data_IF_251489232867
#
_entry.id   IF_251489232867
#
_cell.length_a   1.000
_cell.length_b   1.000
_cell.length_c   1.000
_cell.angle_alpha   90.00
_cell.angle_beta   90.00
_cell.angle_gamma   90.00
#
_symmetry.space_group_name_H-M   'P 1'
#
loop_
_entity.id
_entity.type
_entity.pdbx_description
1 polymer ?
#
# COMPACT_ATOMS: atom_id res chain seq x y z
N UNK A 1 11.24 -6.90 -19.53
CA UNK A 1 11.57 -6.10 -18.73
C UNK A 1 12.17 -6.53 -17.28
N UNK A 2 13.52 -6.31 -16.97
CA UNK A 2 13.87 -7.18 -15.76
C UNK A 2 13.18 -7.13 -14.63
N UNK A 3 12.76 -8.15 -14.35
CA UNK A 3 12.47 -7.34 -12.40
C UNK A 3 13.44 -7.07 -11.49
N UNK A 4 12.52 -6.28 -11.14
CA UNK A 4 13.25 -4.96 -9.44
C UNK A 4 14.56 -5.58 -9.23
N UNK A 5 15.16 -4.25 -9.40
CA UNK A 5 16.84 -4.48 -9.53
C UNK A 5 17.21 -5.33 -7.98
N UNK A 6 16.24 -5.91 -7.39
CA UNK A 6 16.28 -6.84 -5.92
C UNK A 6 16.70 -8.48 -6.42
N UNK A 7 16.75 -8.60 -7.53
CA UNK A 7 16.62 -10.33 -7.84
C UNK A 7 17.87 -10.00 -9.28
N UNK A 8 18.94 -10.25 -9.14
CA UNK A 8 19.93 -10.44 -10.41
C UNK A 8 19.86 -11.90 -11.02
N UNK A 9 18.49 -12.56 -11.24
CA UNK A 9 18.42 -13.53 -12.06
C UNK A 9 17.59 -13.81 -12.93
N UNK A 10 16.96 -13.62 -14.21
CA UNK A 10 16.38 -14.63 -14.83
C UNK A 10 15.50 -15.50 -14.27
N UNK A 11 15.08 -15.97 -12.89
CA UNK A 11 14.72 -17.23 -12.70
C UNK A 11 13.43 -17.85 -12.84
N UNK A 12 12.67 -16.59 -13.38
CA UNK A 12 11.04 -17.12 -13.76
C UNK A 12 10.67 -15.93 -14.78
N UNK A 13 10.24 -16.39 -15.71
CA UNK A 13 9.14 -15.58 -17.08
C UNK A 13 7.76 -15.31 -16.55
N UNK A 14 7.38 -16.16 -15.58
CA UNK A 14 6.45 -15.46 -15.01
C UNK A 14 5.80 -15.80 -13.29
N UNK A 15 5.03 -14.79 -12.84
CA UNK A 15 4.84 -15.23 -11.61
C UNK A 15 3.64 -14.53 -10.86
N UNK A 16 2.54 -15.38 -10.10
CA UNK A 16 1.60 -15.33 -9.25
C UNK A 16 2.14 -14.30 -7.83
N UNK A 17 1.72 -13.51 -7.97
CA UNK A 17 1.44 -12.41 -6.94
C UNK A 17 0.51 -11.32 -6.35
N UNK A 18 0.29 -12.05 -4.78
CA UNK A 18 -0.82 -11.42 -4.24
C UNK A 18 -0.55 -11.40 -2.68
N UNK A 19 -1.68 -11.72 -2.41
CA UNK A 19 -2.08 -11.15 -0.78
C UNK A 19 -3.46 -11.74 -0.08
N UNK A 20 -3.66 -12.67 0.49
CA UNK A 20 -4.91 -12.76 1.03
C UNK A 20 -4.79 -12.67 2.56
N UNK A 21 -6.42 -12.07 3.11
CA UNK A 21 -6.15 -11.66 4.52
C UNK A 21 -7.80 -12.30 4.94
N UNK A 22 -8.13 -12.87 6.06
CA UNK A 22 -9.30 -13.29 6.78
C UNK A 22 -8.84 -13.24 8.19
N UNK A 23 -8.69 -11.69 8.57
CA UNK A 23 -8.67 -11.38 9.87
C UNK A 23 -10.53 -11.05 10.95
N UNK A 24 -11.26 -11.22 10.07
CA UNK A 24 -12.51 -11.26 10.67
C UNK A 24 -12.82 -12.31 11.74
N UNK A 25 -12.17 -12.23 12.48
CA UNK A 25 -12.60 -13.51 13.48
C UNK A 25 -12.88 -13.05 14.90
N UNK A 26 -13.02 -13.01 15.96
CA UNK A 26 -13.28 -12.82 17.07
C UNK A 26 -12.06 -12.31 17.77
N UNK A 27 -10.74 -13.22 17.62
CA UNK A 27 -9.80 -13.14 18.32
C UNK A 27 -8.64 -11.37 17.59
N UNK A 28 -9.11 -11.21 16.11
CA UNK A 28 -8.51 -10.43 15.28
C UNK A 28 -9.26 -9.23 15.49
N UNK A 29 -10.38 -9.06 15.59
CA UNK A 29 -11.56 -7.97 15.66
C UNK A 29 -11.05 -7.61 17.14
N UNK A 30 -10.85 -8.60 18.08
CA UNK A 30 -10.74 -8.17 19.72
C UNK A 30 -9.37 -7.05 19.41
N UNK A 31 -7.96 -7.91 19.35
CA UNK A 31 -7.02 -7.15 19.07
C UNK A 31 -7.02 -6.01 18.45
N UNK A 32 -7.82 -5.54 17.26
CA UNK A 32 -7.73 -4.16 16.95
C UNK A 32 -8.73 -3.50 17.68
N UNK A 33 -9.25 -4.13 17.74
CA UNK A 33 -10.33 -3.09 19.24
C UNK A 33 -9.37 -2.77 20.26
N UNK A 34 -8.75 -3.38 20.78
CA UNK A 34 -8.29 -3.59 22.19
C UNK A 34 -7.08 -2.29 22.03
N UNK A 35 -6.49 -2.26 21.00
CA UNK A 35 -5.29 -1.28 20.31
C UNK A 35 -5.33 0.04 19.94
N UNK A 36 -6.99 0.14 20.21
CA UNK A 36 -7.88 1.44 19.68
C UNK A 36 -7.74 2.00 17.69
N UNK A 37 -7.51 0.86 17.22
CA UNK A 37 -7.12 1.04 15.70
C UNK A 37 -8.41 1.16 14.88
N UNK A 38 -9.46 0.60 15.09
CA UNK A 38 -11.28 0.48 14.69
C UNK A 38 -11.32 1.85 15.13
N UNK A 39 -12.71 1.77 13.79
CA UNK A 39 -13.53 2.97 14.42
C UNK A 39 -14.64 2.28 15.03
N UNK A 40 -15.33 3.54 16.17
CA UNK A 40 -15.89 2.97 16.76
C UNK A 40 -17.63 3.22 16.10
N UNK A 41 -17.98 3.97 14.96
CA UNK A 41 -19.20 4.25 14.46
C UNK A 41 -20.37 3.46 13.98
N UNK A 42 -20.58 2.60 15.04
CA UNK A 42 -21.15 1.22 14.91
C UNK A 42 -22.84 2.25 14.29
N UNK A 43 -23.35 2.86 14.51
CA UNK A 43 -24.36 3.78 14.42
C UNK A 43 -24.67 4.54 12.84
N UNK A 44 -23.63 4.52 11.84
CA UNK A 44 -23.62 4.63 10.77
C UNK A 44 -22.40 3.53 9.73
N UNK A 45 -22.46 2.44 9.74
CA UNK A 45 -21.51 1.95 9.27
C UNK A 45 -20.85 2.15 7.83
N UNK A 46 -21.66 2.52 7.22
CA UNK A 46 -21.53 2.98 5.72
C UNK A 46 -20.16 4.00 5.47
N UNK A 47 -20.47 4.75 6.61
CA UNK A 47 -19.35 5.64 6.58
C UNK A 47 -18.68 5.99 7.66
N UNK A 48 -18.16 4.43 7.95
CA UNK A 48 -17.34 4.12 9.46
C UNK A 48 -15.99 4.72 9.05
N UNK A 49 -15.51 4.25 7.42
CA UNK A 49 -13.94 4.56 6.80
C UNK A 49 -14.18 5.66 5.98
N UNK A 50 -13.49 6.73 6.69
CA UNK A 50 -13.33 8.10 6.37
C UNK A 50 -12.24 8.88 6.38
N UNK A 51 -11.44 8.36 5.13
CA UNK A 51 -9.84 8.90 5.13
C UNK A 51 -9.68 10.14 5.17
N UNK A 52 -8.48 10.90 5.83
CA UNK A 52 -8.52 12.43 5.80
C UNK A 52 -9.85 13.61 6.25
N UNK A 53 -10.92 12.91 6.74
CA UNK A 53 -11.88 13.54 7.24
C UNK A 53 -12.08 13.73 8.43
N UNK A 54 -12.46 14.99 8.81
CA UNK A 54 -11.83 15.39 10.44
C UNK A 54 -12.33 14.58 11.51
N UNK A 55 -13.37 14.07 11.18
CA UNK A 55 -14.18 13.09 12.11
C UNK A 55 -13.62 11.58 12.03
N UNK A 56 -12.62 11.30 11.46
CA UNK A 56 -11.69 9.92 11.07
C UNK A 56 -11.68 9.41 12.64
N UNK A 57 -11.87 8.03 12.71
CA UNK A 57 -11.14 7.30 14.32
C UNK A 57 -11.10 5.89 14.24
N UNK A 58 -10.53 5.69 13.29
CA UNK A 58 -10.22 4.70 12.69
C UNK A 58 -10.36 3.56 11.31
N UNK A 59 -9.75 2.44 11.22
CA UNK A 59 -9.91 1.83 10.26
C UNK A 59 -11.36 0.91 10.90
N UNK A 60 -11.31 0.23 9.41
CA UNK A 60 -12.65 -0.56 9.19
C UNK A 60 -11.87 -1.34 8.74
N UNK A 61 -11.69 -3.30 9.44
CA UNK A 61 -11.35 -4.44 9.33
C UNK A 61 -12.21 -4.67 7.97
N UNK A 62 -11.51 -5.49 7.08
CA UNK A 62 -11.89 -5.94 5.96
C UNK A 62 -10.84 -7.38 5.66
N UNK A 63 -11.93 -7.97 4.55
CA UNK A 63 -10.98 -9.59 4.21
C UNK A 63 -11.35 -9.56 2.77
N UNK A 64 -10.24 -10.07 2.28
CA UNK A 64 -10.06 -10.83 0.92
C UNK A 64 -9.15 -11.48 0.36
N UNK A 65 -8.87 -11.09 -0.98
CA UNK A 65 -7.71 -11.48 -1.51
C UNK A 65 -7.41 -10.90 -3.07
N UNK A 66 -6.15 -11.01 -3.53
CA UNK A 66 -5.83 -10.29 -4.75
C UNK A 66 -4.82 -11.04 -5.28
N UNK A 67 -4.67 -11.58 -6.61
CA UNK A 67 -3.54 -12.17 -7.01
C UNK A 67 -2.99 -11.54 -8.43
N UNK A 68 -2.48 -11.16 -8.85
CA UNK A 68 -1.54 -10.62 -10.43
C UNK A 68 -0.78 -11.91 -10.81
N UNK A 69 -0.86 -11.90 -12.35
CA UNK A 69 0.31 -12.35 -12.94
C UNK A 69 1.47 -11.55 -13.41
N UNK A 70 2.34 -10.99 -12.94
CA UNK A 70 3.51 -10.65 -13.49
C UNK A 70 4.38 -11.61 -14.51
N UNK A 71 4.47 -11.00 -15.33
CA UNK A 71 5.24 -11.48 -16.62
C UNK A 71 6.35 -10.90 -17.44
N UNK A 72 7.33 -11.53 -17.52
CA UNK A 72 8.35 -10.77 -18.43
C UNK A 72 7.86 -10.19 -19.56
N UNK A 73 7.86 -8.61 -20.15
CA UNK A 73 7.19 -7.90 -21.22
C UNK A 73 7.25 -8.66 -22.63
N UNK A 74 8.73 -9.30 -22.71
CA UNK A 74 8.35 -9.90 -24.01
C UNK A 74 7.84 -11.53 -24.54
N UNK A 75 7.49 -12.33 -23.43
CA UNK A 75 6.92 -12.89 -23.31
C UNK A 75 5.90 -12.93 -23.67
N UNK A 76 4.79 -11.64 -22.97
CA UNK A 76 3.69 -11.92 -23.19
C UNK A 76 3.42 -10.93 -24.16
N UNK A 77 3.95 -9.92 -24.80
CA UNK A 77 3.71 -9.67 -25.99
C UNK A 77 4.37 -10.70 -27.37
N UNK A 78 5.14 -11.62 -26.93
CA UNK A 78 5.14 -12.91 -28.20
C UNK A 78 3.96 -13.75 -27.95
N UNK A 79 3.42 -13.65 -27.30
CA UNK A 79 1.75 -14.94 -26.56
C UNK A 79 0.56 -14.16 -27.17
N UNK A 80 0.98 -12.56 -26.85
CA UNK A 80 -0.38 -11.53 -27.36
C UNK A 80 -0.99 -11.55 -26.23
N UNK A 81 -0.31 -11.44 -24.99
CA UNK A 81 -1.16 -11.13 -23.93
C UNK A 81 -1.64 -9.80 -23.69
N UNK A 82 -3.41 -9.60 -23.17
CA UNK A 82 -3.88 -8.54 -22.60
C UNK A 82 -3.07 -8.05 -21.63
N UNK A 83 -1.90 -6.56 -21.98
CA UNK A 83 -1.32 -6.10 -20.15
C UNK A 83 -1.94 -4.90 -20.22
N UNK A 84 -2.00 -5.11 -18.84
CA UNK A 84 -3.12 -3.71 -18.02
C UNK A 84 -1.98 -2.72 -17.58
N UNK A 85 -0.88 -3.15 -17.16
CA UNK A 85 0.21 -2.05 -16.90
C UNK A 85 1.63 -2.89 -17.26
N UNK A 86 2.34 -1.76 -16.89
CA UNK A 86 3.88 -2.28 -17.07
C UNK A 86 3.88 -2.15 -15.13
N UNK A 87 4.85 -2.45 -14.50
CA UNK A 87 5.56 -2.40 -12.83
C UNK A 87 7.07 -2.26 -13.22
N UNK A 88 6.98 -0.65 -12.96
CA UNK A 88 8.65 -0.19 -13.45
C UNK A 88 9.37 0.10 -12.28
N UNK A 89 9.00 0.23 -10.72
CA UNK A 89 9.66 -0.14 -9.71
C UNK A 89 8.51 -0.19 -8.32
N UNK A 90 9.66 -0.40 -7.24
CA UNK A 90 8.97 0.22 -6.04
C UNK A 90 10.25 -0.12 -4.77
N UNK A 91 9.63 0.42 -3.46
CA UNK A 91 10.93 0.27 -2.54
C UNK A 91 10.23 -0.10 -1.09
N UNK A 92 10.69 -0.41 -0.04
CA UNK A 92 10.23 -0.44 1.24
C UNK A 92 11.39 0.50 2.22
N UNK A 93 10.54 0.41 3.39
CA UNK A 93 11.67 1.15 4.12
C UNK A 93 10.92 0.83 5.52
N UNK A 94 11.25 1.03 6.75
CA UNK A 94 10.58 1.78 7.93
C UNK A 94 11.54 2.39 8.89
N UNK A 95 9.92 2.78 9.14
CA UNK A 95 10.23 4.03 10.41
C UNK A 95 11.33 3.88 11.45
N UNK A 96 11.61 2.60 11.70
CA UNK A 96 12.19 2.45 13.25
C UNK A 96 11.84 2.77 14.82
N UNK A 97 10.66 3.37 14.32
CA UNK A 97 10.56 4.44 16.06
C UNK A 97 9.37 3.96 16.95
N UNK A 98 8.27 3.15 16.46
CA UNK A 98 6.91 2.44 17.38
C UNK A 98 6.81 1.56 16.57
N UNK A 99 5.79 0.44 17.36
CA UNK A 99 5.13 -0.54 16.95
C UNK A 99 4.26 -0.81 15.94
N UNK A 100 3.30 0.68 16.53
CA UNK A 100 1.81 0.95 16.16
C UNK A 100 1.72 2.26 15.14
N UNK A 101 2.21 3.32 16.27
CA UNK A 101 2.16 4.61 15.41
C UNK A 101 3.15 4.31 14.68
N UNK A 102 3.06 5.80 13.32
CA UNK A 102 3.86 6.27 12.58
C UNK A 102 4.98 6.94 13.07
N UNK A 103 6.01 7.01 12.31
CA UNK A 103 7.20 8.32 13.13
C UNK A 103 6.27 9.80 12.87
N UNK A 104 5.90 10.77 13.11
CA UNK A 104 5.36 12.04 13.12
C UNK A 104 6.10 12.92 11.84
N UNK A 105 7.11 12.68 11.58
CA UNK A 105 6.96 13.10 10.23
C UNK A 105 7.13 12.78 9.31
N UNK A 106 6.44 11.67 9.47
CA UNK A 106 6.38 10.97 7.93
C UNK A 106 7.16 10.44 7.16
N UNK A 107 9.00 10.70 7.80
CA UNK A 107 10.51 10.04 7.18
C UNK A 107 9.84 8.89 6.04
N UNK A 108 9.47 7.63 7.02
CA UNK A 108 9.96 6.99 5.90
C UNK A 108 8.71 6.56 5.21
N UNK A 109 7.41 7.14 4.84
CA UNK A 109 6.86 7.33 3.89
C UNK A 109 7.66 8.26 2.39
N UNK A 110 8.21 9.49 3.09
CA UNK A 110 8.62 10.17 2.03
C UNK A 110 9.77 9.44 1.52
N UNK A 111 10.88 9.09 2.32
CA UNK A 111 11.93 8.19 1.47
C UNK A 111 11.14 7.10 0.53
N UNK A 112 10.71 6.15 1.15
CA UNK A 112 9.94 5.12 0.25
C UNK A 112 9.52 5.35 -1.48
N UNK A 113 8.51 6.79 -0.92
CA UNK A 113 7.93 7.69 -2.25
C UNK A 113 9.62 7.67 -3.04
N UNK A 114 10.07 8.16 -2.66
CA UNK A 114 11.43 8.41 -3.31
C UNK A 114 12.59 7.65 -3.77
N UNK A 115 12.31 6.76 -3.34
CA UNK A 115 13.44 5.67 -3.57
C UNK A 115 12.52 4.99 -4.65
N UNK A 116 10.89 4.70 -4.92
CA UNK A 116 10.25 3.91 -5.71
C UNK A 116 10.53 5.01 -6.90
N UNK A 117 10.32 6.05 -6.90
CA UNK A 117 10.65 6.95 -8.23
C UNK A 117 12.01 6.96 -8.75
N UNK A 118 12.87 7.02 -8.06
CA UNK A 118 14.56 6.66 -8.43
C UNK A 118 14.65 5.30 -8.88
N UNK A 119 13.86 4.17 -8.41
CA UNK A 119 13.96 2.57 -8.87
C UNK A 119 13.14 2.75 -9.67
N UNK A 120 12.00 3.43 -10.24
CA UNK A 120 11.00 3.39 -11.54
C UNK A 120 11.61 4.51 -12.84
N UNK A 121 12.69 5.31 -12.20
CA UNK A 121 12.92 6.17 -13.28
C UNK A 121 12.14 7.47 -14.21
N UNK A 122 10.67 7.08 -13.23
CA UNK A 122 9.37 7.96 -13.28
C UNK A 122 9.87 9.56 -12.13
N UNK A 123 9.75 10.39 -13.09
CA UNK A 123 9.41 12.14 -12.22
C UNK A 123 8.28 12.12 -11.88
N UNK A 124 8.37 12.73 -10.63
CA UNK A 124 7.55 13.33 -9.82
C UNK A 124 6.05 14.11 -10.41
N UNK A 125 6.55 15.05 -11.41
CA UNK A 125 5.65 15.24 -12.15
C UNK A 125 4.87 14.74 -13.52
N UNK A 126 4.79 13.38 -13.54
CA UNK A 126 4.75 12.36 -14.23
C UNK A 126 3.50 11.68 -13.93
N UNK A 127 3.52 11.50 -12.09
CA UNK A 127 2.51 10.87 -11.55
C UNK A 127 1.51 12.06 -11.07
N UNK A 128 0.30 11.06 -11.81
CA UNK A 128 -0.85 11.26 -12.58
C UNK A 128 -2.28 10.78 -11.51
N UNK A 129 -2.08 9.90 -10.46
CA UNK A 129 -2.46 9.57 -9.63
C UNK A 129 -1.86 8.87 -8.53
N UNK A 130 -2.79 8.66 -7.46
CA UNK A 130 -1.45 8.46 -6.25
C UNK A 130 -2.99 7.53 -5.47
N UNK A 131 -2.73 6.00 -5.30
CA UNK A 131 -3.55 5.31 -4.32
C UNK A 131 -3.10 5.18 -3.17
N UNK A 132 -3.65 5.96 -2.11
CA UNK A 132 -3.38 6.33 -0.56
C UNK A 132 -3.44 5.16 0.14
N UNK A 133 -2.49 4.56 1.07
CA UNK A 133 -3.45 4.11 2.21
C UNK A 133 -4.32 4.31 3.23
N UNK A 134 -3.91 5.58 3.57
CA UNK A 134 -5.35 6.12 3.95
C UNK A 134 -6.26 5.57 5.25
N UNK A 135 -6.04 5.12 5.86
CA UNK A 135 -6.61 3.96 6.63
C UNK A 135 -7.47 4.81 7.92
N UNK A 136 -8.21 5.68 7.58
CA UNK A 136 -8.81 6.58 8.49
C UNK A 136 -8.57 6.73 9.71
N UNK A 137 -7.01 6.79 10.21
CA UNK A 137 -6.64 6.99 11.05
C UNK A 137 -6.01 8.41 11.70
N UNK A 138 -6.31 9.28 12.49
CA UNK A 138 -5.67 10.71 12.74
C UNK A 138 -3.92 10.85 12.74
N UNK A 139 -3.74 10.28 13.17
CA UNK A 139 -1.99 10.47 12.80
C UNK A 139 -1.50 9.71 11.12
N UNK A 140 -1.73 8.52 10.60
CA UNK A 140 -1.52 7.98 9.77
C UNK A 140 -1.48 8.66 8.48
N UNK A 141 -3.02 9.11 8.16
CA UNK A 141 -3.42 10.00 6.82
C UNK A 141 -3.00 11.23 6.49
N UNK A 142 -2.63 11.88 8.10
CA UNK A 142 -1.93 13.18 7.85
C UNK A 142 -0.41 13.24 7.81
N UNK A 143 0.04 11.95 7.90
CA UNK A 143 1.58 12.16 7.41
C UNK A 143 1.56 11.20 6.33
N UNK A 144 0.59 10.64 5.89
CA UNK A 144 0.79 10.50 4.53
C UNK A 144 0.22 11.68 3.46
N UNK A 145 -0.24 12.11 3.75
CA UNK A 145 -1.00 13.74 3.22
C UNK A 145 0.37 14.53 3.08
N UNK A 146 1.29 15.13 4.36
CA UNK A 146 2.31 15.46 3.88
C UNK A 146 3.09 14.89 2.97
N UNK A 147 3.18 13.72 3.16
CA UNK A 147 4.72 13.21 2.63
C UNK A 147 4.13 13.41 0.98
N UNK A 148 2.85 13.81 0.48
CA UNK A 148 2.58 13.39 -1.03
C UNK A 148 3.03 14.57 -1.54
N UNK A 149 2.81 15.62 -0.94
CA UNK A 149 3.07 17.16 -1.17
C UNK A 149 4.44 17.64 -1.00
N UNK A 150 5.49 16.99 -0.06
CA UNK A 150 6.59 17.00 -0.24
C UNK A 150 7.40 16.69 -1.97
#
# INVERSE_FOLDING_TARGET
MTPSKSYHGNLLDMMLCGGSDSAIIPIGLGGFTDCGALSQRNSDPTRASRPWNMDRDGFVIGEGSGVLLLEELKQAKKRKAKIYAEFLGGSFTSDSYHMIEPHPEGSGVVLCMEKALAHSGVKREDVNYINAHAVSTPAGDLNEYQAILF
#
